data_IF_803331779039
#
_entry.id   IF_803331779039
#
_cell.length_a   1.000
_cell.length_b   1.000
_cell.length_c   1.000
_cell.angle_alpha   90.00
_cell.angle_beta   90.00
_cell.angle_gamma   90.00
#
_symmetry.space_group_name_H-M   'P 1'
#
loop_
_entity.id
_entity.type
_entity.pdbx_description
1 polymer ?
#
# COMPACT_ATOMS: atom_id res chain seq x y z
N UNK A 1 5.22 -20.21 -0.94
CA UNK A 1 5.96 -19.88 -1.44
C UNK A 1 6.59 -18.72 -1.26
N UNK A 2 7.76 -18.39 -2.64
CA UNK A 2 8.27 -17.19 -2.47
C UNK A 2 7.78 -16.08 -2.77
N UNK A 3 7.93 -14.99 -2.41
CA UNK A 3 7.52 -14.05 -2.82
C UNK A 3 8.15 -12.73 -3.26
N UNK A 4 8.00 -11.91 -3.87
CA UNK A 4 9.47 -10.91 -3.89
C UNK A 4 8.58 -9.13 -3.58
N UNK A 5 8.68 -8.85 -2.36
CA UNK A 5 8.30 -7.55 -2.25
C UNK A 5 8.82 -6.21 -3.07
N UNK A 6 8.40 -5.74 -3.69
CA UNK A 6 8.24 -4.88 -4.39
C UNK A 6 8.20 -3.06 -3.64
N UNK A 7 9.59 -2.36 -3.31
CA UNK A 7 9.15 -1.35 -2.58
C UNK A 7 9.93 -0.18 -3.24
N UNK A 8 8.99 1.06 -3.89
CA UNK A 8 9.26 2.16 -4.50
C UNK A 8 9.56 3.30 -3.57
N UNK A 9 10.46 4.15 -3.53
CA UNK A 9 10.10 5.35 -2.85
C UNK A 9 9.26 6.30 -3.38
N UNK A 10 8.95 6.83 -2.46
CA UNK A 10 7.88 8.57 -2.87
C UNK A 10 8.62 9.56 -3.69
N UNK A 11 9.76 9.59 -3.43
CA UNK A 11 10.21 10.90 -3.72
C UNK A 11 11.46 10.87 -4.92
N UNK A 12 10.96 11.32 -6.31
CA UNK A 12 11.91 11.38 -7.28
C UNK A 12 11.62 11.95 -7.63
N UNK A 13 12.92 12.77 -7.98
CA UNK A 13 13.45 13.73 -8.84
C UNK A 13 13.56 13.25 -10.18
N UNK A 14 12.68 13.80 -11.46
CA UNK A 14 12.61 13.37 -12.61
C UNK A 14 13.08 14.63 -13.83
N UNK A 15 13.57 13.80 -14.82
CA UNK A 15 13.74 14.50 -16.01
C UNK A 15 12.75 14.28 -16.88
N UNK A 16 13.07 14.37 -17.60
CA UNK A 16 12.15 14.02 -19.64
C UNK A 16 12.54 12.81 -19.58
N UNK A 17 11.64 12.02 -20.31
CA UNK A 17 11.92 10.42 -20.74
C UNK A 17 11.44 9.50 -19.17
N UNK A 18 11.23 10.30 -18.23
CA UNK A 18 10.64 9.84 -17.29
C UNK A 18 10.01 8.66 -17.32
N UNK A 19 9.70 7.51 -16.22
CA UNK A 19 9.12 6.14 -16.30
C UNK A 19 8.92 6.25 -15.16
N UNK A 20 7.67 6.38 -14.34
CA UNK A 20 7.05 6.37 -13.25
C UNK A 20 7.49 5.07 -12.70
N UNK A 21 8.69 5.24 -11.23
CA UNK A 21 8.84 3.80 -10.86
C UNK A 21 7.48 3.37 -9.91
N UNK A 22 6.59 3.81 -9.54
CA UNK A 22 5.55 3.58 -8.93
C UNK A 22 4.85 2.66 -9.95
N UNK A 23 4.85 2.67 -10.89
CA UNK A 23 3.64 2.30 -12.23
C UNK A 23 4.40 0.99 -12.32
N UNK A 24 5.80 0.70 -12.55
CA UNK A 24 7.36 0.09 -13.06
C UNK A 24 6.78 -1.48 -12.24
N UNK A 25 7.07 -0.78 -10.55
CA UNK A 25 6.61 -1.33 -9.29
C UNK A 25 5.17 -2.38 -9.80
N UNK A 26 4.13 -1.85 -9.93
CA UNK A 26 2.76 -2.28 -10.53
C UNK A 26 3.01 -3.43 -11.05
N UNK A 27 3.42 -3.06 -12.77
CA UNK A 27 3.97 -3.89 -13.77
C UNK A 27 4.61 -5.05 -12.89
N UNK A 28 5.47 -5.01 -12.59
CA UNK A 28 6.56 -5.90 -12.23
C UNK A 28 5.54 -7.10 -11.07
N UNK A 29 5.22 -6.44 -10.04
CA UNK A 29 4.28 -7.25 -9.12
C UNK A 29 3.28 -7.65 -9.40
N UNK A 30 2.31 -7.09 -10.78
CA UNK A 30 1.36 -7.83 -11.47
C UNK A 30 2.09 -9.51 -11.78
N UNK A 31 2.99 -8.56 -12.93
CA UNK A 31 3.75 -9.94 -13.88
C UNK A 31 4.11 -11.35 -12.87
N UNK A 32 5.02 -11.16 -11.45
CA UNK A 32 5.32 -11.75 -11.09
C UNK A 32 5.05 -12.14 -9.72
N UNK A 33 3.50 -11.81 -10.21
CA UNK A 33 2.68 -12.53 -9.02
C UNK A 33 3.12 -12.76 -7.21
N UNK A 34 3.78 -11.37 -7.12
CA UNK A 34 3.94 -11.05 -6.18
C UNK A 34 2.95 -10.73 -4.90
N UNK A 35 3.08 -11.35 -3.54
CA UNK A 35 2.12 -11.77 -2.91
C UNK A 35 2.15 -10.24 -2.29
N UNK A 36 3.00 -9.20 -2.15
CA UNK A 36 3.18 -7.42 -1.73
C UNK A 36 4.01 -6.94 -2.26
N UNK A 37 3.15 -5.56 -2.35
CA UNK A 37 3.62 -4.30 -2.76
C UNK A 37 3.89 -3.35 -2.08
N UNK A 38 4.67 -2.95 -1.47
CA UNK A 38 4.94 -1.59 -0.84
C UNK A 38 4.95 -0.50 -1.19
N UNK A 39 4.22 0.49 -0.44
CA UNK A 39 5.20 1.88 -1.43
C UNK A 39 5.59 2.63 -0.30
N UNK A 40 6.31 3.44 0.21
CA UNK A 40 6.86 4.35 0.78
C UNK A 40 6.60 5.69 0.30
N UNK A 41 5.54 6.33 1.39
CA UNK A 41 5.08 7.19 1.16
C UNK A 41 5.96 8.56 2.21
N UNK A 42 5.67 9.96 2.08
CA UNK A 42 5.56 11.18 2.93
C UNK A 42 4.45 10.98 4.17
N UNK A 43 3.24 10.37 4.29
CA UNK A 43 2.20 9.94 4.98
C UNK A 43 2.17 8.61 5.80
N UNK A 44 1.98 8.80 7.05
CA UNK A 44 1.74 7.73 8.06
C UNK A 44 0.85 6.19 7.09
N UNK A 45 -0.21 6.37 6.45
CA UNK A 45 -0.98 5.69 6.17
C UNK A 45 -2.42 6.45 5.69
N UNK A 46 -3.82 5.49 5.60
CA UNK A 46 -5.09 5.79 5.60
C UNK A 46 -5.04 6.60 6.68
N UNK A 47 -5.62 7.64 7.15
CA UNK A 47 -6.64 8.03 8.66
C UNK A 47 -7.69 7.60 8.85
N UNK A 48 -8.53 7.01 10.14
CA UNK A 48 -9.86 6.73 10.06
C UNK A 48 -10.92 7.63 9.67
N UNK A 49 -10.05 9.25 10.36
CA UNK A 49 -11.10 10.58 10.57
C UNK A 49 -10.40 11.57 10.29
N UNK A 50 -11.35 12.60 9.98
CA UNK A 50 -10.34 14.08 9.80
C UNK A 50 -9.65 14.29 10.89
N UNK A 51 -9.38 14.03 11.96
CA UNK A 51 -8.81 14.15 13.20
C UNK A 51 -7.34 13.62 13.29
N UNK A 52 -6.72 12.75 12.32
CA UNK A 52 -5.94 12.38 11.92
C UNK A 52 -4.95 11.89 12.89
N UNK A 53 -5.69 11.10 13.86
CA UNK A 53 -4.96 10.54 15.13
C UNK A 53 -4.81 9.26 14.83
N UNK A 54 -5.98 8.44 14.53
CA UNK A 54 -5.12 7.06 13.82
C UNK A 54 -5.57 6.80 12.65
N UNK A 55 -4.77 5.58 12.03
CA UNK A 55 -4.85 5.05 10.31
C UNK A 55 -5.77 3.89 10.62
N UNK A 56 -6.38 3.36 9.31
CA UNK A 56 -6.47 1.88 9.24
C UNK A 56 -5.26 1.14 9.28
N UNK A 57 -5.33 0.39 9.82
CA UNK A 57 -4.09 -0.25 9.50
C UNK A 57 -4.55 -1.55 8.39
N UNK A 58 -5.61 -2.28 8.42
CA UNK A 58 -5.73 -3.33 7.42
C UNK A 58 -7.31 -2.54 7.28
N UNK A 59 -7.70 -2.45 5.40
CA UNK A 59 -8.65 -1.71 4.88
C UNK A 59 -8.98 -2.65 3.98
N UNK A 60 -10.09 -2.78 3.26
CA UNK A 60 -10.75 -3.90 1.78
C UNK A 60 -10.90 -2.81 1.13
N UNK A 61 -10.29 -3.27 0.06
CA UNK A 61 -10.86 -2.69 -1.66
C UNK A 61 -11.66 -1.57 -1.13
N UNK A 62 -12.74 -2.23 -1.58
CA UNK A 62 -14.27 -1.48 -1.54
C UNK A 62 -14.32 0.04 -0.49
N UNK A 63 -13.58 -0.70 0.79
CA UNK A 63 -13.61 0.55 1.61
C UNK A 63 -12.37 1.79 1.21
N UNK A 64 -11.74 1.47 0.87
CA UNK A 64 -10.89 2.61 0.16
C UNK A 64 -10.93 3.27 -1.25
N UNK A 65 -11.78 2.40 -1.88
CA UNK A 65 -12.45 3.08 -3.17
C UNK A 65 -13.58 4.41 -2.73
N UNK A 66 -14.54 3.77 -1.67
CA UNK A 66 -15.24 4.44 -1.08
C UNK A 66 -14.82 5.84 -0.49
N UNK A 67 -13.49 5.75 0.33
CA UNK A 67 -13.13 6.80 0.99
C UNK A 67 -12.26 7.92 -0.16
N UNK A 68 -11.85 7.60 -1.35
CA UNK A 68 -10.95 8.20 -2.43
C UNK A 68 -12.23 9.18 -2.54
N UNK A 69 -13.32 8.53 -3.37
CA UNK A 69 -14.33 9.21 -3.78
C UNK A 69 -14.92 10.42 -2.67
N UNK A 70 -14.98 10.26 -1.43
CA UNK A 70 -15.25 10.78 -0.54
C UNK A 70 -14.38 11.99 0.16
N UNK A 71 -12.92 11.70 -0.30
CA UNK A 71 -12.32 12.86 0.40
C UNK A 71 -11.05 13.23 -0.36
N UNK A 72 -10.42 14.63 -0.26
CA UNK A 72 -9.61 14.80 -1.33
C UNK A 72 -8.19 13.96 -0.36
N UNK A 73 -7.51 13.46 -1.21
CA UNK A 73 -6.31 13.25 -0.40
C UNK A 73 -5.38 14.09 -1.61
N UNK A 74 -3.75 13.56 -1.20
CA UNK A 74 -3.20 14.92 -1.66
C UNK A 74 -2.82 13.98 -3.10
N UNK A 75 -2.18 15.07 -3.96
CA UNK A 75 -2.44 14.25 -5.69
C UNK A 75 -1.27 13.21 -5.12
N UNK A 76 -0.02 13.12 -4.54
CA UNK A 76 0.82 11.89 -5.00
C UNK A 76 0.38 11.20 -3.97
N UNK A 77 -0.03 10.94 -3.09
CA UNK A 77 -0.87 9.93 -2.64
C UNK A 77 -2.16 9.46 -2.80
N UNK A 78 -2.95 9.94 -3.32
CA UNK A 78 -3.91 9.67 -4.38
C UNK A 78 -3.03 8.65 -5.60
N UNK A 79 -2.54 9.45 -5.96
CA UNK A 79 -1.91 8.48 -6.92
C UNK A 79 -1.45 6.96 -6.61
N UNK A 80 -0.36 6.76 -5.22
CA UNK A 80 -0.28 6.29 -4.57
C UNK A 80 -1.24 4.71 -4.41
N UNK A 81 -2.49 5.21 -3.67
CA UNK A 81 -3.91 4.62 -3.22
C UNK A 81 -3.95 4.11 -4.75
N UNK A 82 -4.52 5.12 -5.99
CA UNK A 82 -4.30 3.83 -7.71
C UNK A 82 -3.59 2.89 -7.64
N UNK A 83 -2.76 2.70 -7.30
CA UNK A 83 -1.60 2.08 -7.71
C UNK A 83 -1.87 0.91 -7.04
N UNK A 84 -1.74 1.11 -5.91
CA UNK A 84 -2.07 0.27 -4.80
C UNK A 84 -3.48 -0.66 -4.74
N UNK A 85 -4.89 0.00 -5.53
CA UNK A 85 -5.92 -0.59 -5.69
C UNK A 85 -5.76 -1.45 -7.25
N UNK A 86 -4.98 -0.50 -8.02
CA UNK A 86 -4.81 -1.35 -9.42
C UNK A 86 -4.31 -2.65 -9.18
N UNK A 87 -3.50 -3.17 -8.46
CA UNK A 87 -2.58 -3.85 -7.60
C UNK A 87 -3.43 -5.12 -7.04
N UNK A 88 -4.40 -4.70 -6.17
CA UNK A 88 -5.11 -5.75 -5.31
C UNK A 88 -6.11 -6.29 -6.43
N UNK A 89 -6.96 -5.32 -7.36
CA UNK A 89 -7.25 -5.87 -8.32
C UNK A 89 -6.97 -6.56 -9.24
N UNK A 90 -5.75 -6.76 -9.38
CA UNK A 90 -4.84 -7.68 -10.66
C UNK A 90 -4.10 -8.67 -9.77
N UNK A 91 -4.50 -9.42 -8.68
CA UNK A 91 -3.89 -10.40 -7.96
C UNK A 91 -2.69 -10.21 -6.88
N UNK A 92 -2.71 -8.84 -6.42
CA UNK A 92 -1.61 -8.82 -5.47
C UNK A 92 -2.18 -9.19 -3.88
N UNK A 93 -2.17 -9.78 -3.16
CA UNK A 93 -2.92 -10.23 -2.19
C UNK A 93 -2.71 -9.25 -0.94
N UNK A 94 -1.52 -8.24 -0.84
CA UNK A 94 -1.56 -7.44 0.22
C UNK A 94 -0.86 -5.82 -0.64
N UNK A 95 -1.33 -5.07 -0.15
CA UNK A 95 -0.88 -3.44 -1.18
C UNK A 95 -0.28 -2.85 0.68
N UNK A 96 0.93 -2.85 1.09
CA UNK A 96 1.25 -1.60 1.88
C UNK A 96 1.33 -0.68 2.08
N UNK A 97 1.09 0.54 2.68
CA UNK A 97 1.67 2.21 2.12
C UNK A 97 2.02 2.49 3.57
N UNK A 98 3.50 2.97 3.52
CA UNK A 98 3.87 2.69 4.75
C UNK A 98 4.54 4.12 4.96
N UNK A 99 5.09 4.72 5.70
CA UNK A 99 5.79 6.28 6.06
C UNK A 99 6.96 6.05 6.16
N UNK A 100 7.57 6.58 4.86
CA UNK A 100 9.19 5.92 4.31
C UNK A 100 10.07 7.18 5.36
N UNK A 101 9.17 8.03 6.04
CA UNK A 101 10.47 8.89 6.84
C UNK A 101 10.67 8.25 8.41
N UNK A 102 10.29 7.44 9.03
CA UNK A 102 10.45 6.79 9.73
C UNK A 102 11.35 5.15 9.77
N UNK A 103 12.20 5.45 10.85
CA UNK A 103 13.48 4.68 10.93
C UNK A 103 13.28 3.10 11.01
N UNK A 104 13.51 2.27 9.97
CA UNK A 104 13.06 0.74 10.45
C UNK A 104 11.43 0.23 10.04
N UNK A 105 11.02 1.61 9.45
CA UNK A 105 9.58 1.54 9.11
C UNK A 105 9.36 -0.04 8.62
N UNK A 106 10.15 -0.68 7.64
CA UNK A 106 9.51 -2.52 7.10
C UNK A 106 9.69 -3.20 8.14
N UNK A 107 10.87 -2.60 9.24
CA UNK A 107 11.14 -3.51 10.25
C UNK A 107 9.84 -3.98 11.24
N UNK A 108 9.64 -2.67 11.66
CA UNK A 108 8.15 -2.27 12.27
C UNK A 108 7.10 -2.94 11.84
N UNK A 109 6.56 -3.04 10.18
CA UNK A 109 5.39 -3.50 9.67
C UNK A 109 5.97 -4.80 9.36
N UNK A 110 7.13 -5.62 9.47
CA UNK A 110 6.54 -7.10 9.33
C UNK A 110 7.06 -7.90 10.18
N UNK A 111 7.76 -6.99 11.11
CA UNK A 111 7.57 -7.68 12.40
C UNK A 111 6.82 -7.31 14.04
N UNK A 112 6.22 -5.98 13.66
CA UNK A 112 5.63 -5.84 14.85
C UNK A 112 3.83 -6.00 14.68
N UNK A 113 3.41 -6.17 15.81
CA UNK A 113 1.68 -6.85 16.53
C UNK A 113 1.16 -6.22 15.56
N UNK A 114 1.08 -4.67 15.58
CA UNK A 114 -0.03 -3.98 14.14
C UNK A 114 0.63 -3.20 13.64
N UNK A 115 1.81 -3.06 13.37
CA UNK A 115 2.52 -2.92 11.44
C UNK A 115 3.19 -1.59 11.93
N UNK A 116 3.21 -0.78 10.64
CA UNK A 116 3.14 0.66 10.89
C UNK A 116 2.95 1.45 9.49
N UNK A 117 2.05 1.16 9.19
CA UNK A 117 1.33 1.45 7.97
C UNK A 117 -0.80 0.95 7.97
N UNK A 118 -0.93 1.21 6.53
CA UNK A 118 -2.16 1.17 5.75
C UNK A 118 -1.68 -0.37 4.84
N UNK A 119 -2.49 -1.62 5.33
CA UNK A 119 -2.56 -2.86 4.54
C UNK A 119 -4.09 -2.42 3.48
N UNK A 120 -3.71 -2.54 2.09
CA UNK A 120 -4.98 -2.92 1.57
C UNK A 120 -5.28 -4.61 1.74
N UNK A 121 -6.23 -5.25 1.44
CA UNK A 121 -6.66 -6.08 1.11
C UNK A 121 -7.93 -6.29 0.18
N UNK A 122 -8.39 -7.29 -0.39
CA UNK A 122 -9.38 -7.93 -1.09
C UNK A 122 -10.84 -7.77 -0.56
N UNK A 123 -11.12 -8.39 0.65
CA UNK A 123 -11.93 -8.88 1.52
C UNK A 123 -11.66 -9.20 2.99
N UNK A 124 -12.15 -9.24 4.13
CA UNK A 124 -12.18 -8.96 5.56
C UNK A 124 -11.94 -10.87 5.02
N UNK A 125 -12.90 -11.52 4.59
CA UNK A 125 -12.54 -12.74 4.36
C UNK A 125 -11.22 -13.69 4.12
N UNK A 126 -11.26 -12.69 3.12
CA UNK A 126 -9.76 -12.89 2.46
C UNK A 126 -8.37 -12.49 3.71
N UNK A 127 -8.84 -11.89 3.85
CA UNK A 127 -7.54 -11.14 4.97
C UNK A 127 -7.58 -12.85 6.28
N UNK A 128 -9.14 -13.25 6.67
CA UNK A 128 -9.22 -14.08 7.20
C UNK A 128 -8.43 -15.52 7.10
N UNK A 129 -8.66 -15.89 5.92
CA UNK A 129 -8.11 -17.02 5.17
C UNK A 129 -6.48 -17.01 5.44
N UNK A 130 -5.70 -15.65 5.27
CA UNK A 130 -4.38 -15.08 5.12
C UNK A 130 -4.39 -15.26 6.45
N UNK A 131 -4.64 -14.85 7.66
CA UNK A 131 -4.29 -15.11 9.07
C UNK A 131 -4.57 -16.83 9.69
N UNK A 132 -5.00 -17.30 8.96
CA UNK A 132 -5.19 -18.76 9.57
C UNK A 132 -4.09 -19.59 8.59
N UNK A 133 -3.48 -19.38 7.65
CA UNK A 133 -2.52 -19.99 6.62
C UNK A 133 -1.39 -19.52 7.66
N UNK A 134 -0.84 -18.82 8.31
CA UNK A 134 0.23 -18.98 9.32
C UNK A 134 0.85 -19.44 10.21
#
# INVERSE_FOLDING_TARGET
NDYIPVIVPNDIDNESEYIDPRETALEIAEKMQADKLVYLSKYPGIYKDEERKDIYYKITVPEVEKLRKERNFPKEFDEIIGYGLQASKNGVNRVHILDGRIRHVLLIEFFSVNGAGTIFIETEAKLYLHELGK
#
